data_IF_587359547393
#
_entry.id   IF_587359547393
#
_cell.length_a   1.000
_cell.length_b   1.000
_cell.length_c   1.000
_cell.angle_alpha   90.00
_cell.angle_beta   90.00
_cell.angle_gamma   90.00
#
_symmetry.space_group_name_H-M   'P 1'
#
loop_
_entity.id
_entity.type
_entity.pdbx_description
1 polymer ?
#
# COMPACT_ATOMS: atom_id res chain seq x y z
N UNK A 1 24.54 9.03 7.97
CA UNK A 1 23.41 8.97 6.96
C UNK A 1 22.13 8.25 6.78
N UNK A 2 23.02 7.21 6.75
CA UNK A 2 21.43 6.36 6.01
C UNK A 2 20.81 5.83 7.49
N UNK A 3 21.56 6.05 8.46
CA UNK A 3 20.12 5.90 10.17
C UNK A 3 19.14 6.79 9.96
N UNK A 4 19.56 8.32 10.05
CA UNK A 4 18.96 9.04 9.97
C UNK A 4 17.93 9.36 8.97
N UNK A 5 17.97 8.70 7.59
CA UNK A 5 16.88 8.84 6.27
C UNK A 5 16.02 7.74 6.70
N UNK A 6 16.35 6.50 7.14
CA UNK A 6 15.47 5.24 7.87
C UNK A 6 14.56 5.76 8.74
N UNK A 7 15.18 6.33 10.08
CA UNK A 7 14.14 7.27 11.27
C UNK A 7 13.25 8.23 10.46
N UNK A 8 13.65 8.92 9.74
CA UNK A 8 12.52 9.36 9.19
C UNK A 8 11.45 9.12 8.37
N UNK A 9 12.18 8.12 7.35
CA UNK A 9 10.52 7.71 6.52
C UNK A 9 9.88 6.71 7.80
N UNK A 10 10.68 6.09 8.87
CA UNK A 10 9.43 5.28 9.98
C UNK A 10 8.42 6.05 10.00
N UNK A 11 8.96 7.23 10.75
CA UNK A 11 8.06 8.25 11.30
C UNK A 11 6.27 8.78 10.36
N UNK A 12 7.57 8.77 8.81
CA UNK A 12 6.20 9.25 8.24
C UNK A 12 5.58 8.30 7.47
N UNK A 13 5.95 6.84 7.85
CA UNK A 13 5.17 5.50 7.35
C UNK A 13 3.98 5.91 8.06
N UNK A 14 4.39 5.74 9.41
CA UNK A 14 2.92 5.52 10.41
C UNK A 14 1.26 6.12 9.58
N UNK A 15 1.96 7.53 9.29
CA UNK A 15 0.82 8.51 9.06
C UNK A 15 0.09 8.28 7.62
N UNK A 16 1.34 7.17 6.73
CA UNK A 16 1.06 7.26 5.19
C UNK A 16 0.21 5.72 5.26
N UNK A 17 0.58 4.48 6.15
CA UNK A 17 -0.07 3.73 6.84
C UNK A 17 -1.25 3.85 7.04
N UNK A 18 -1.51 5.16 7.89
CA UNK A 18 -3.11 4.90 8.94
C UNK A 18 -3.95 5.36 7.67
N UNK A 19 -3.44 6.37 6.38
CA UNK A 19 -3.87 6.96 5.25
C UNK A 19 -4.72 6.40 4.19
N UNK A 20 -3.63 5.22 3.91
CA UNK A 20 -3.74 3.44 3.51
C UNK A 20 -4.76 2.85 3.54
N UNK A 21 -4.72 2.36 5.37
CA UNK A 21 -6.16 1.87 6.35
C UNK A 21 -7.05 2.30 5.67
N UNK A 22 -7.60 3.56 6.02
CA UNK A 22 -8.49 4.67 5.91
C UNK A 22 -9.06 4.86 4.54
N UNK A 23 -8.20 4.43 3.22
CA UNK A 23 -9.06 4.54 1.91
C UNK A 23 -9.07 2.96 1.60
N UNK A 24 -8.79 1.72 2.01
CA UNK A 24 -8.69 0.49 2.08
C UNK A 24 -10.67 0.01 2.65
N UNK A 25 -10.69 0.99 4.43
CA UNK A 25 -11.42 0.56 4.58
C UNK A 25 -13.13 1.09 3.72
N UNK A 26 -12.77 2.59 3.23
CA UNK A 26 -13.88 3.43 2.35
C UNK A 26 -14.11 2.80 1.39
N UNK A 27 -12.88 2.34 0.32
CA UNK A 27 -13.40 0.93 -0.86
C UNK A 27 -14.04 -0.21 -0.10
N UNK A 28 -14.04 -0.83 0.88
CA UNK A 28 -14.53 -1.98 1.09
C UNK A 28 -16.19 -1.55 1.54
N UNK A 29 -16.11 -0.51 2.13
CA UNK A 29 -17.61 -0.07 2.37
C UNK A 29 -18.64 -0.13 1.37
N UNK A 30 -17.64 0.18 -0.10
CA UNK A 30 -18.65 0.84 -1.67
C UNK A 30 -18.68 -0.37 -2.00
N UNK A 31 -18.07 -1.54 -1.58
CA UNK A 31 -18.79 -2.93 -2.08
C UNK A 31 -19.30 -3.26 -1.45
N UNK A 32 -19.59 -2.92 -0.57
CA UNK A 32 -20.51 -3.56 0.63
C UNK A 32 -21.95 -3.06 0.18
N UNK A 33 -22.00 -2.11 0.13
CA UNK A 33 -22.99 -1.52 -0.57
C UNK A 33 -23.58 -1.59 -1.63
N UNK A 34 -22.91 -1.95 -2.46
CA UNK A 34 -23.13 -2.96 -4.19
C UNK A 34 -23.75 -1.41 -4.63
N UNK A 35 -24.01 -0.60 -4.14
CA UNK A 35 -24.52 1.24 -5.47
C UNK A 35 -23.10 1.72 -5.68
N UNK A 36 -23.07 1.64 -7.02
CA UNK A 36 -21.48 2.35 -7.42
C UNK A 36 -21.78 3.87 -7.53
N UNK A 37 -21.36 4.90 -6.86
CA UNK A 37 -20.67 6.56 -7.19
C UNK A 37 -19.29 6.21 -7.57
N UNK A 38 -19.71 6.78 -9.42
CA UNK A 38 -18.61 6.29 -10.00
C UNK A 38 -17.43 7.28 -9.33
N UNK A 39 -18.11 8.48 -9.61
CA UNK A 39 -16.99 9.76 -9.03
C UNK A 39 -16.45 9.58 -7.98
N UNK A 40 -16.57 9.37 -7.01
CA UNK A 40 -16.72 9.01 -5.39
C UNK A 40 -15.36 7.74 -5.17
N UNK A 41 -15.95 6.67 -6.17
CA UNK A 41 -14.91 5.43 -6.84
C UNK A 41 -13.51 5.96 -7.66
N UNK A 42 -13.73 6.50 -8.70
CA UNK A 42 -12.62 7.56 -9.13
C UNK A 42 -11.58 8.22 -8.02
N UNK A 43 -12.33 9.08 -7.55
CA UNK A 43 -12.00 9.55 -6.48
C UNK A 43 -10.80 9.24 -5.30
N UNK A 44 -11.30 8.18 -5.11
CA UNK A 44 -10.80 7.01 -3.75
C UNK A 44 -9.80 6.28 -4.71
N UNK A 45 -9.63 5.92 -5.76
CA UNK A 45 -8.50 5.39 -6.27
C UNK A 45 -7.44 6.11 -6.57
N UNK A 46 -7.50 7.38 -6.72
CA UNK A 46 -6.74 8.47 -7.01
C UNK A 46 -6.01 8.46 -5.56
N UNK A 47 -6.58 8.31 -4.66
CA UNK A 47 -5.70 8.38 -3.26
C UNK A 47 -5.05 7.50 -2.97
N UNK A 48 -5.90 6.08 -3.30
CA UNK A 48 -5.14 4.48 -3.17
C UNK A 48 -4.13 4.85 -3.87
N UNK A 49 -3.68 5.16 -5.12
CA UNK A 49 -2.97 5.84 -5.80
C UNK A 49 -1.61 6.61 -5.17
N UNK A 50 -2.04 7.31 -4.88
CA UNK A 50 -1.18 8.52 -4.44
C UNK A 50 -0.75 7.89 -2.93
N UNK A 51 -1.14 6.96 -1.91
CA UNK A 51 -0.95 6.27 -0.57
C UNK A 51 0.30 5.43 -0.69
N UNK A 52 -0.19 4.48 -1.79
CA UNK A 52 0.87 3.73 -2.21
C UNK A 52 2.05 3.57 -3.19
N UNK A 53 2.03 4.97 -3.64
CA UNK A 53 3.46 5.88 -4.22
C UNK A 53 4.13 5.76 -3.34
N UNK A 54 3.77 6.65 -2.27
CA UNK A 54 4.57 7.05 -1.08
C UNK A 54 5.07 5.65 -0.42
N UNK A 55 4.03 4.58 -0.15
CA UNK A 55 4.70 3.92 0.65
C UNK A 55 5.47 2.98 -0.47
N UNK A 56 5.72 3.11 -1.57
CA UNK A 56 6.93 2.55 -2.89
C UNK A 56 8.07 3.13 -2.43
N UNK A 57 8.40 4.82 -2.44
CA UNK A 57 8.90 5.79 -1.85
C UNK A 57 9.71 5.00 -0.13
N UNK A 58 9.10 5.04 0.59
CA UNK A 58 9.85 4.66 1.89
C UNK A 58 10.11 3.52 1.73
N UNK A 59 9.57 2.38 1.37
CA UNK A 59 10.20 0.93 1.19
C UNK A 59 11.18 1.15 0.37
N UNK A 60 11.47 1.51 -0.45
CA UNK A 60 12.97 1.89 -1.18
C UNK A 60 13.93 2.31 -0.44
N UNK A 61 13.70 3.62 0.38
CA UNK A 61 14.06 3.90 1.39
C UNK A 61 15.12 3.21 1.83
N UNK A 62 14.02 2.10 2.75
CA UNK A 62 14.29 1.49 3.72
C UNK A 62 15.05 0.72 2.98
N UNK A 63 15.02 -0.50 1.97
CA UNK A 63 15.72 -1.37 1.69
C UNK A 63 17.31 -1.42 1.34
N UNK A 64 17.02 0.30 0.74
CA UNK A 64 18.57 0.56 0.53
C UNK A 64 19.57 1.19 1.16
N UNK A 65 18.63 1.59 2.91
CA UNK A 65 19.74 1.97 3.90
C UNK A 65 20.09 0.90 5.03
N UNK A 66 18.88 -0.07 4.76
CA UNK A 66 18.82 -1.05 5.73
C UNK A 66 19.63 -1.83 6.26
N UNK A 67 20.81 -2.32 5.48
CA UNK A 67 22.44 -2.74 5.87
C UNK A 67 23.06 -1.72 6.49
N UNK A 68 23.12 -0.70 6.40
CA UNK A 68 23.84 0.24 7.03
C UNK A 68 23.31 1.11 8.52
N UNK A 69 21.81 0.32 8.95
CA UNK A 69 21.25 1.15 10.48
C UNK A 69 21.97 -0.16 11.37
N UNK A 70 22.92 0.63 12.35
CA UNK A 70 23.62 -0.31 13.38
C UNK A 70 22.54 -0.22 14.61
N UNK A 71 21.75 0.73 14.76
CA UNK A 71 20.75 0.54 15.85
C UNK A 71 19.81 -0.48 15.62
N UNK A 72 19.38 -1.47 16.60
CA UNK A 72 18.97 -2.81 16.77
C UNK A 72 17.42 -2.35 16.57
N UNK A 73 16.88 -1.49 17.33
CA UNK A 73 15.19 -1.37 17.44
C UNK A 73 15.10 -1.11 16.53
N UNK A 74 15.80 0.07 15.72
CA UNK A 74 15.15 0.48 14.48
C UNK A 74 15.17 -0.14 13.02
N UNK A 75 16.37 -1.11 13.08
CA UNK A 75 16.35 -2.43 12.27
C UNK A 75 14.83 -3.55 12.06
N UNK A 76 14.61 -3.27 13.59
CA UNK A 76 13.68 -4.49 13.60
C UNK A 76 12.19 -3.49 13.34
N UNK A 77 12.17 -2.32 13.94
CA UNK A 77 11.04 -1.66 13.29
C UNK A 77 10.64 -1.53 12.06
N UNK A 78 11.56 -1.62 11.18
CA UNK A 78 11.36 -1.28 9.77
C UNK A 78 11.36 -2.41 9.05
N UNK A 79 11.92 -3.47 9.52
CA UNK A 79 11.61 -4.96 9.05
C UNK A 79 10.24 -5.36 9.32
N UNK A 80 10.23 -4.90 10.68
CA UNK A 80 8.07 -5.44 11.00
C UNK A 80 7.32 -4.45 10.18
N UNK A 81 7.27 -3.16 9.86
CA UNK A 81 6.42 -2.37 9.20
C UNK A 81 6.24 -2.71 7.19
N UNK A 82 7.70 -3.20 7.33
CA UNK A 82 7.67 -3.68 5.93
C UNK A 82 6.87 -5.06 5.41
N UNK A 83 7.10 -5.96 6.74
CA UNK A 83 6.39 -7.26 6.37
C UNK A 83 5.02 -7.08 6.83
N UNK A 84 4.81 -6.18 7.38
CA UNK A 84 3.08 -6.29 7.48
C UNK A 84 2.61 -5.46 6.09
N UNK A 85 3.34 -4.29 5.82
CA UNK A 85 2.54 -4.09 4.07
C UNK A 85 2.53 -4.96 3.24
N UNK A 86 3.68 -5.88 3.40
CA UNK A 86 3.54 -6.88 2.58
C UNK A 86 2.56 -7.72 2.48
N UNK A 87 1.96 -8.48 3.88
CA UNK A 87 1.79 -9.43 4.27
C UNK A 87 -0.03 -9.41 4.26
N UNK A 88 -0.39 -7.59 4.81
CA UNK A 88 -1.46 -7.31 4.91
C UNK A 88 -1.85 -6.16 3.85
N UNK A 89 -1.56 -5.07 4.16
CA UNK A 89 -1.75 -3.97 3.88
C UNK A 89 -2.19 -3.97 1.99
N UNK A 90 -0.91 -4.64 1.80
CA UNK A 90 -0.72 -4.45 -0.20
C UNK A 90 -1.55 -5.71 -0.49
N UNK A 91 -1.87 -6.73 0.04
CA UNK A 91 -2.70 -8.01 -0.36
C UNK A 91 -4.21 -7.52 -0.42
N UNK A 92 -4.58 -6.60 0.84
CA UNK A 92 -6.00 -6.12 1.27
C UNK A 92 -6.12 -5.08 0.14
N UNK A 93 -5.72 -4.37 -0.17
CA UNK A 93 -5.94 -3.54 -1.70
C UNK A 93 -5.64 -4.07 -3.02
N UNK A 94 -4.69 -5.58 -2.96
CA UNK A 94 -5.17 -5.96 -4.53
C UNK A 94 -6.24 -6.85 -3.89
N UNK A 95 -7.06 -7.63 -3.18
CA UNK A 95 -7.98 -8.19 -3.23
C UNK A 95 -9.11 -7.33 -3.77
N UNK A 96 -9.32 -5.80 -2.51
CA UNK A 96 -10.13 -4.98 -2.95
C UNK A 96 -10.45 -4.07 -4.14
N UNK A 97 -9.17 -3.97 -5.02
CA UNK A 97 -9.10 -3.68 -6.18
C UNK A 97 -10.03 -4.67 -7.32
N UNK A 98 -9.65 -5.90 -6.89
CA UNK A 98 -10.15 -7.17 -7.74
C UNK A 98 -11.95 -7.13 -7.52
N UNK A 99 -12.28 -6.88 -6.13
CA UNK A 99 -13.34 -6.80 -5.83
C UNK A 99 -14.30 -5.54 -6.96
N UNK A 100 -13.93 -4.32 -6.74
CA UNK A 100 -14.31 -3.60 -7.61
C UNK A 100 -13.93 -3.16 -8.78
N UNK A 101 -13.22 -4.01 -9.60
CA UNK A 101 -13.66 -4.65 -11.29
C UNK A 101 -14.81 -5.09 -11.68
N UNK A 102 -14.77 -6.61 -10.59
CA UNK A 102 -16.41 -7.01 -10.60
C UNK A 102 -17.42 -6.63 -10.31
N UNK A 103 -17.89 -5.92 -9.48
CA UNK A 103 -18.44 -5.28 -8.69
C UNK A 103 -18.90 -3.88 -10.36
N UNK A 104 -18.02 -3.25 -10.93
CA UNK A 104 -18.13 -2.37 -11.91
C UNK A 104 -18.59 -3.71 -12.93
N UNK A 105 -17.87 -4.10 -13.26
CA UNK A 105 -18.15 -5.11 -14.41
C UNK A 105 -19.53 -5.55 -14.87
N UNK A 106 -20.00 -5.83 -13.53
CA UNK A 106 -21.49 -6.31 -12.91
C UNK A 106 -22.87 -5.18 -13.08
N UNK A 107 -21.98 -4.22 -13.36
CA UNK A 107 -23.09 -2.92 -13.58
C UNK A 107 -22.93 -2.30 -14.91
N UNK A 108 -22.10 -3.17 -15.74
CA UNK A 108 -22.13 -2.27 -16.83
C UNK A 108 -20.61 -1.13 -17.19
N UNK A 109 -20.07 -1.31 -16.53
CA UNK A 109 -18.81 -0.41 -16.17
C UNK A 109 -17.91 -1.24 -15.85
N UNK A 110 -16.69 -0.05 -16.61
CA UNK A 110 -15.58 -0.80 -16.73
C UNK A 110 -13.99 0.00 -15.86
N UNK A 111 -13.62 -0.43 -15.17
CA UNK A 111 -11.92 0.77 -14.25
C UNK A 111 -10.70 -0.14 -15.09
N UNK A 112 -9.75 0.22 -15.25
CA UNK A 112 -8.56 -0.15 -15.91
C UNK A 112 -7.90 0.05 -14.30
N UNK A 113 -7.33 -1.25 -13.77
CA UNK A 113 -6.63 -1.44 -12.52
C UNK A 113 -4.88 -2.63 -12.47
N UNK A 114 -5.20 -2.16 -14.20
CA UNK A 114 -4.15 -3.55 -14.28
C UNK A 114 -2.68 -3.53 -14.19
N UNK A 115 -2.55 -2.23 -14.27
CA UNK A 115 -1.06 -1.30 -13.60
C UNK A 115 -1.09 -1.07 -12.28
N UNK A 116 -2.12 -0.60 -11.60
CA UNK A 116 -2.30 -1.11 -10.24
C UNK A 116 -2.01 -2.16 -9.83
N UNK A 117 -2.40 -3.16 -9.96
CA UNK A 117 -2.52 -4.86 -9.74
C UNK A 117 -1.02 -5.40 -9.79
N UNK A 118 -0.26 -4.60 -11.10
CA UNK A 118 1.44 -4.99 -11.49
C UNK A 118 2.27 -4.31 -10.27
N UNK A 119 2.05 -2.87 -9.78
CA UNK A 119 2.72 -2.12 -9.05
C UNK A 119 2.48 -2.31 -7.73
N UNK A 120 1.38 -3.15 -7.06
CA UNK A 120 1.69 -4.02 -5.83
C UNK A 120 2.09 -5.48 -5.69
N UNK A 121 1.92 -5.79 -6.99
CA UNK A 121 3.18 -6.99 -7.09
C UNK A 121 4.59 -6.60 -7.06
N UNK A 122 4.67 -5.57 -7.41
CA UNK A 122 6.65 -5.45 -7.43
C UNK A 122 6.70 -5.00 -6.17
N UNK A 123 5.43 -3.97 -5.19
CA UNK A 123 5.54 -3.72 -3.90
C UNK A 123 5.55 -5.10 -2.89
N UNK A 124 4.39 -6.62 -3.02
CA UNK A 124 5.14 -7.57 -2.57
C UNK A 124 6.33 -8.37 -2.30
N UNK A 125 7.05 -8.16 -3.60
CA UNK A 125 7.80 -8.43 -4.17
C UNK A 125 9.16 -8.03 -3.28
N UNK A 126 9.52 -6.93 -3.25
CA UNK A 126 10.14 -6.06 -2.64
C UNK A 126 10.32 -6.12 -1.16
N UNK A 127 8.87 -6.49 -0.48
CA UNK A 127 8.55 -6.44 0.83
C UNK A 127 9.53 -8.23 1.38
N UNK A 128 9.18 -9.15 0.73
CA UNK A 128 9.24 -10.37 1.10
C UNK A 128 10.94 -10.48 0.56
N UNK A 129 11.95 -9.68 0.22
CA UNK A 129 12.92 -9.52 0.05
C UNK A 129 13.79 -9.12 1.59
N UNK A 130 13.13 -8.65 2.30
CA UNK A 130 13.70 -8.10 3.77
C UNK A 130 12.78 -8.78 4.75
N UNK A 131 11.83 -9.96 4.81
CA UNK A 131 11.37 -10.97 5.45
C UNK A 131 12.37 -12.15 5.22
N UNK A 132 13.22 -11.97 6.47
CA UNK A 132 14.02 -13.36 6.78
C UNK A 132 13.11 -14.35 7.78
#
# INVERSE_FOLDING_TARGET
MSEARVKETLTKFEEVIDNHSANLGQLENMLAINVIDLDRCHRLLKRIRRTRREIYEGMKTIVENIGGVVDRQTREESIGIISYLGMVGLKDELELLKGLQDVMKKNGESIDINDDVKQIMELMDMASKLSF
#
